data_IF_971086489268
#
_entry.id   IF_971086489268
#
_cell.length_a   1.000
_cell.length_b   1.000
_cell.length_c   1.000
_cell.angle_alpha   90.00
_cell.angle_beta   90.00
_cell.angle_gamma   90.00
#
_symmetry.space_group_name_H-M   'P 1'
#
loop_
_entity.id
_entity.type
_entity.pdbx_description
1 polymer ?
#
# COMPACT_ATOMS: atom_id res chain seq x y z
N UNK A 1 -14.07 -1.54 10.23
CA UNK A 1 -13.73 -1.69 8.57
C UNK A 1 -13.73 -3.43 8.58
N UNK A 2 -14.49 -3.84 7.09
CA UNK A 2 -14.56 -4.98 7.13
C UNK A 2 -13.50 -5.65 7.06
N UNK A 3 -12.96 -7.06 7.49
CA UNK A 3 -12.17 -7.96 7.56
C UNK A 3 -11.37 -8.12 5.62
N UNK A 4 -12.82 -8.14 4.84
CA UNK A 4 -12.38 -8.37 3.47
C UNK A 4 -11.73 -6.61 3.08
N UNK A 5 -11.55 -5.70 3.55
CA UNK A 5 -11.14 -4.15 2.70
C UNK A 5 -9.75 -4.41 3.46
N UNK A 6 -9.35 -4.36 4.70
CA UNK A 6 -8.04 -4.87 5.51
C UNK A 6 -7.39 -5.83 4.28
N UNK A 7 -7.75 -7.26 4.07
CA UNK A 7 -6.71 -8.03 3.55
C UNK A 7 -7.16 -7.56 1.83
N UNK A 8 -7.69 -6.68 1.36
CA UNK A 8 -7.58 -6.23 -0.20
C UNK A 8 -6.78 -5.29 -0.05
N UNK A 9 -6.32 -4.37 0.96
CA UNK A 9 -5.58 -3.09 0.72
C UNK A 9 -4.03 -4.20 1.18
N UNK A 10 -3.95 -4.64 1.97
CA UNK A 10 -2.78 -5.77 1.83
C UNK A 10 -1.95 -6.13 0.94
N UNK A 11 -3.13 -6.59 0.09
CA UNK A 11 -2.88 -7.09 -1.30
C UNK A 11 -2.71 -6.61 -2.18
N UNK A 12 -3.28 -5.04 -2.43
CA UNK A 12 -2.66 -4.07 -3.14
C UNK A 12 -1.52 -3.41 -2.95
N UNK A 13 -0.90 -3.50 -1.82
CA UNK A 13 0.21 -3.14 -1.32
C UNK A 13 1.51 -4.10 -1.75
N UNK A 14 1.28 -5.43 -1.48
CA UNK A 14 1.69 -6.47 -1.79
C UNK A 14 2.19 -6.24 -3.41
N UNK A 15 1.19 -6.23 -4.18
CA UNK A 15 1.23 -5.92 -5.63
C UNK A 15 2.10 -5.00 -6.46
N UNK A 16 2.03 -3.91 -5.94
CA UNK A 16 2.71 -2.60 -5.85
C UNK A 16 3.97 -3.09 -5.18
N UNK A 17 4.83 -3.47 -4.68
CA UNK A 17 6.03 -3.49 -4.23
C UNK A 17 6.70 -4.72 -4.95
N UNK A 18 5.87 -6.18 -5.83
CA UNK A 18 6.39 -6.62 -6.83
C UNK A 18 6.32 -5.51 -7.86
N UNK A 19 5.45 -5.13 -8.39
CA UNK A 19 5.96 -4.03 -9.81
C UNK A 19 6.72 -2.92 -9.53
N UNK A 20 6.89 -2.71 -8.24
CA UNK A 20 8.29 -1.27 -8.47
C UNK A 20 9.74 -2.83 -8.51
N UNK A 21 9.94 -3.94 -7.89
CA UNK A 21 11.11 -4.84 -7.69
C UNK A 21 11.24 -5.23 -9.71
N UNK A 22 10.19 -5.51 -10.20
CA UNK A 22 10.23 -5.84 -11.90
C UNK A 22 10.60 -4.96 -12.42
N UNK A 23 9.93 -3.55 -12.22
CA UNK A 23 10.51 -2.24 -12.57
C UNK A 23 11.83 -1.61 -12.49
N UNK A 24 12.30 -2.22 -11.64
CA UNK A 24 13.88 -2.08 -10.77
C UNK A 24 14.88 -2.87 -11.64
N UNK A 25 14.33 -4.37 -11.80
CA UNK A 25 14.84 -5.24 -12.40
C UNK A 25 15.20 -5.33 -14.30
N UNK A 26 13.86 -4.45 -14.64
CA UNK A 26 14.11 -4.21 -15.81
C UNK A 26 14.67 -3.13 -16.44
N UNK A 27 15.10 -2.22 -15.25
CA UNK A 27 15.98 -0.92 -15.54
C UNK A 27 14.98 0.17 -15.82
N UNK A 28 13.89 0.13 -15.44
CA UNK A 28 12.81 1.22 -16.04
C UNK A 28 13.56 2.78 -15.55
N UNK A 29 12.76 3.67 -16.19
CA UNK A 29 13.13 5.07 -15.90
C UNK A 29 13.31 5.62 -14.46
N UNK A 30 13.92 6.73 -13.76
CA UNK A 30 13.73 7.23 -12.63
C UNK A 30 11.97 7.63 -12.37
N UNK A 31 11.60 8.05 -13.44
CA UNK A 31 10.51 8.65 -13.15
C UNK A 31 9.34 7.99 -13.00
N UNK A 32 9.23 5.92 -13.68
CA UNK A 32 8.49 5.63 -13.34
C UNK A 32 8.68 4.77 -12.15
N UNK A 33 10.25 4.61 -11.25
CA UNK A 33 10.46 4.36 -10.18
C UNK A 33 9.95 4.91 -9.06
N UNK A 34 9.85 6.19 -9.42
CA UNK A 34 9.23 7.18 -8.10
C UNK A 34 7.79 6.98 -7.86
N UNK A 35 6.95 6.72 -9.06
CA UNK A 35 5.26 7.18 -9.33
C UNK A 35 5.37 5.66 -8.41
N UNK A 36 6.07 4.41 -9.04
CA UNK A 36 5.47 2.96 -8.10
C UNK A 36 5.65 3.39 -6.46
N UNK A 37 6.58 4.05 -6.22
CA UNK A 37 7.44 4.27 -4.93
C UNK A 37 6.32 5.17 -4.50
N UNK A 38 5.29 6.60 -4.81
CA UNK A 38 4.27 7.46 -4.21
C UNK A 38 3.05 6.46 -3.82
N UNK A 39 2.96 6.02 -5.17
CA UNK A 39 1.64 4.70 -4.66
C UNK A 39 2.04 3.86 -3.69
N UNK A 40 2.84 3.26 -3.48
CA UNK A 40 3.10 2.31 -2.62
C UNK A 40 3.22 2.97 -1.39
N UNK A 41 3.81 4.47 -0.82
CA UNK A 41 3.55 5.15 0.39
C UNK A 41 2.62 5.43 0.51
N UNK A 42 1.16 5.89 -0.62
CA UNK A 42 -0.08 6.32 -0.31
C UNK A 42 -1.02 5.02 -0.20
N UNK A 43 -0.80 4.05 -0.38
CA UNK A 43 -1.29 3.08 0.02
C UNK A 43 -1.32 2.16 1.54
N UNK A 44 0.14 2.70 2.08
CA UNK A 44 0.72 2.54 3.30
C UNK A 44 -0.03 3.05 4.00
N UNK A 45 0.07 4.69 3.85
CA UNK A 45 -0.83 5.83 4.62
C UNK A 45 -2.59 5.09 4.51
N UNK A 46 -3.17 4.55 3.64
CA UNK A 46 -4.82 4.40 3.70
C UNK A 46 -4.61 2.95 4.99
N UNK A 47 -3.51 1.83 4.88
CA UNK A 47 -3.67 0.98 5.79
C UNK A 47 -3.78 1.39 7.35
N UNK A 48 -2.38 2.44 7.49
CA UNK A 48 -2.47 2.73 8.56
C UNK A 48 -3.45 3.63 9.39
N UNK A 49 -4.18 4.66 8.42
CA UNK A 49 -5.42 5.30 8.35
C UNK A 49 -6.76 4.14 9.08
N UNK A 50 -6.51 3.42 8.43
CA UNK A 50 -7.41 1.94 8.53
C UNK A 50 -7.54 1.39 10.16
N UNK A 51 -5.73 1.45 10.29
CA UNK A 51 -5.51 0.84 11.59
C UNK A 51 -6.15 1.69 13.18
N UNK A 52 -5.62 3.27 13.04
CA UNK A 52 -6.05 4.18 14.04
C UNK A 52 -7.58 4.04 14.38
N UNK A 53 -8.18 4.28 12.83
CA UNK A 53 -9.90 4.30 13.02
C UNK A 53 -10.49 3.15 13.78
N UNK A 54 -9.97 1.65 13.66
CA UNK A 54 -10.33 0.43 14.15
C UNK A 54 -9.89 0.48 16.16
N UNK A 55 -8.54 0.48 16.75
CA UNK A 55 -8.15 1.34 17.61
C UNK A 55 -9.76 2.53 18.53
N UNK A 56 -9.57 2.95 17.85
CA UNK A 56 -10.77 4.18 18.59
C UNK A 56 -12.27 3.69 18.45
N UNK A 57 -12.44 2.55 17.36
CA UNK A 57 -13.53 2.18 17.86
C UNK A 57 -14.32 0.90 18.61
N UNK A 58 -12.68 0.65 19.17
CA UNK A 58 -12.95 -1.07 20.35
C UNK A 58 -12.47 -0.23 21.73
N UNK A 59 -13.06 1.59 22.00
CA UNK A 59 -12.44 1.76 23.20
C UNK A 59 -14.25 2.14 24.12
N UNK A 60 -15.00 1.85 23.26
CA UNK A 60 -16.48 1.83 23.54
C UNK A 60 -17.51 0.92 24.39
#
# INVERSE_FOLDING_TARGET
>A
MNNHTRREQLIRLCALRVRYRQAWQSKAAACQLAALLTETEHQQRLLAAAGITQERAGEY
#
